data_IF_116146798749
#
_entry.id   IF_116146798749
#
_cell.length_a   1.000
_cell.length_b   1.000
_cell.length_c   1.000
_cell.angle_alpha   90.00
_cell.angle_beta   90.00
_cell.angle_gamma   90.00
#
_symmetry.space_group_name_H-M   'P 1'
#
loop_
_entity.id
_entity.type
_entity.pdbx_description
1 polymer ?
#
# COMPACT_ATOMS: atom_id res chain seq x y z
N UNK A 1 -39.08 44.54 -66.90
CA UNK A 1 -40.26 43.10 -66.34
C UNK A 1 -39.86 41.90 -65.61
N UNK A 2 -40.25 42.30 -64.36
CA UNK A 2 -39.46 41.09 -63.38
C UNK A 2 -37.77 40.07 -63.14
N UNK A 3 -37.96 40.50 -62.15
CA UNK A 3 -37.94 39.20 -60.82
C UNK A 3 -36.66 38.21 -61.25
N UNK A 4 -35.31 38.11 -60.38
CA UNK A 4 -35.21 37.20 -59.52
C UNK A 4 -34.38 36.42 -59.75
N UNK A 5 -33.52 35.53 -58.57
CA UNK A 5 -32.70 35.36 -57.63
C UNK A 5 -31.59 34.97 -57.42
N UNK A 6 -30.13 35.13 -57.01
CA UNK A 6 -29.90 34.90 -55.72
C UNK A 6 -28.55 33.52 -55.52
N UNK A 7 -27.50 33.87 -54.87
CA UNK A 7 -26.62 33.77 -53.97
C UNK A 7 -25.47 33.95 -54.17
N UNK A 8 -24.71 34.87 -53.36
CA UNK A 8 -24.36 35.13 -52.05
C UNK A 8 -23.26 33.90 -51.68
N UNK A 9 -22.21 34.27 -50.84
CA UNK A 9 -21.36 35.24 -50.83
C UNK A 9 -20.29 34.62 -50.24
N UNK A 10 -19.03 35.36 -50.36
CA UNK A 10 -17.80 35.63 -49.40
C UNK A 10 -16.65 35.12 -48.67
N UNK A 11 -15.58 35.71 -48.28
CA UNK A 11 -14.49 34.90 -48.32
C UNK A 11 -14.01 34.94 -47.57
N UNK A 12 -12.82 34.02 -46.93
CA UNK A 12 -12.05 33.99 -45.77
C UNK A 12 -10.48 34.03 -45.72
N UNK A 13 -10.16 35.51 -45.85
CA UNK A 13 -8.66 35.58 -45.44
C UNK A 13 -7.68 35.09 -43.94
N UNK A 14 -6.71 34.80 -44.38
CA UNK A 14 -5.75 34.70 -43.41
C UNK A 14 -5.88 35.58 -41.76
N UNK A 15 -5.23 34.13 -40.86
CA UNK A 15 -4.51 34.60 -39.82
C UNK A 15 -3.89 33.49 -39.13
N UNK A 16 -2.40 34.03 -39.35
CA UNK A 16 -1.68 33.11 -38.30
C UNK A 16 -2.09 32.95 -36.55
N UNK A 17 -1.46 31.79 -36.30
CA UNK A 17 -2.08 31.74 -34.79
C UNK A 17 -1.25 30.38 -34.13
N UNK A 18 0.21 30.54 -33.61
CA UNK A 18 0.80 29.84 -32.64
C UNK A 18 0.25 28.39 -32.07
N UNK A 19 0.87 27.75 -32.73
CA UNK A 19 0.86 26.10 -31.95
C UNK A 19 0.71 26.48 -29.97
N UNK A 20 -0.52 26.45 -29.60
CA UNK A 20 -0.97 26.16 -28.16
C UNK A 20 -1.15 25.10 -28.34
N UNK A 21 -0.40 24.20 -27.99
CA UNK A 21 -0.31 22.64 -27.28
C UNK A 21 -1.17 22.88 -26.13
N UNK A 22 -2.25 22.44 -26.03
CA UNK A 22 -3.11 22.58 -24.79
C UNK A 22 -2.86 20.83 -24.20
N UNK A 23 -1.92 21.28 -23.27
CA UNK A 23 -1.10 20.24 -22.23
C UNK A 23 -2.61 19.85 -21.45
N UNK A 24 -3.96 19.11 -22.36
CA UNK A 24 -4.39 18.65 -20.89
C UNK A 24 -4.23 18.36 -19.74
N UNK A 25 -3.71 19.40 -18.40
CA UNK A 25 -3.87 19.00 -17.40
C UNK A 25 -4.90 18.37 -16.94
N UNK A 26 -5.05 16.38 -16.64
CA UNK A 26 -5.73 15.89 -16.27
C UNK A 26 -5.91 16.56 -14.51
N UNK A 27 -6.74 16.95 -14.05
CA UNK A 27 -6.66 17.88 -12.58
C UNK A 27 -6.61 16.37 -11.75
N UNK A 28 -5.60 16.96 -10.74
CA UNK A 28 -4.56 15.74 -9.78
C UNK A 28 -5.10 15.20 -8.68
N UNK A 29 -5.89 14.09 -8.76
CA UNK A 29 -6.56 13.65 -8.14
C UNK A 29 -6.89 14.34 -6.52
N UNK A 30 -7.43 14.88 -5.73
CA UNK A 30 -7.58 15.46 -4.33
C UNK A 30 -7.50 14.83 -3.81
N UNK A 31 -5.79 14.68 -2.65
CA UNK A 31 -5.66 14.18 -1.81
C UNK A 31 -6.89 13.34 -0.83
N UNK A 32 -6.53 12.50 0.16
CA UNK A 32 -8.03 12.40 0.53
C UNK A 32 -7.66 12.74 2.02
N UNK A 33 -9.04 12.82 2.63
CA UNK A 33 -8.72 13.29 4.56
C UNK A 33 -8.56 12.17 5.49
N UNK A 34 -8.12 12.59 6.08
CA UNK A 34 -7.50 11.23 6.93
C UNK A 34 -8.27 10.68 7.87
N UNK A 35 -9.99 10.78 6.87
CA UNK A 35 -10.88 9.81 7.45
C UNK A 35 -10.48 8.97 6.53
N UNK A 36 -10.49 9.30 5.22
CA UNK A 36 -10.92 8.17 4.52
C UNK A 36 -9.37 7.46 4.01
N UNK A 37 -8.22 7.90 4.27
CA UNK A 37 -7.20 7.12 4.14
C UNK A 37 -7.41 6.48 6.13
N UNK A 38 -7.65 6.95 7.32
CA UNK A 38 -7.91 5.39 7.95
C UNK A 38 -8.83 4.34 7.33
N UNK A 39 -9.28 4.78 6.79
CA UNK A 39 -10.67 3.68 6.56
C UNK A 39 -9.84 2.67 5.60
N UNK A 40 -9.69 3.39 4.89
CA UNK A 40 -9.19 2.00 3.46
C UNK A 40 -7.72 1.81 3.82
N UNK A 41 -6.95 2.09 4.89
CA UNK A 41 -5.61 2.26 5.41
C UNK A 41 -5.69 0.83 6.55
N UNK A 42 -6.84 0.63 7.29
CA UNK A 42 -7.51 -0.08 8.12
C UNK A 42 -8.05 -1.65 7.39
N UNK A 43 -8.82 -1.02 6.47
CA UNK A 43 -9.37 -2.15 5.35
C UNK A 43 -7.95 -2.99 4.86
N UNK A 44 -6.99 -2.64 4.79
CA UNK A 44 -5.84 -3.44 4.14
C UNK A 44 -5.36 -4.50 5.52
N UNK A 45 -5.41 -3.52 6.70
CA UNK A 45 -4.34 -4.17 7.82
C UNK A 45 -5.76 -5.68 7.83
N UNK A 46 -7.13 -5.27 8.12
CA UNK A 46 -8.09 -6.13 8.51
C UNK A 46 -8.11 -7.43 7.75
N UNK A 47 -7.41 -7.22 6.74
CA UNK A 47 -7.53 -8.11 4.98
C UNK A 47 -6.21 -9.26 5.54
N UNK A 48 -5.59 -8.36 5.89
CA UNK A 48 -3.94 -8.95 6.48
C UNK A 48 -4.06 -9.97 7.85
N UNK A 49 -4.44 -8.99 8.54
CA UNK A 49 -4.90 -10.20 9.94
C UNK A 49 -5.79 -10.96 9.87
N UNK A 50 -6.99 -11.05 8.81
CA UNK A 50 -7.78 -12.09 8.49
C UNK A 50 -7.02 -13.43 8.33
N UNK A 51 -6.21 -13.23 6.94
CA UNK A 51 -5.44 -13.87 6.21
C UNK A 51 -4.68 -14.63 7.10
N UNK A 52 -3.87 -13.99 8.03
CA UNK A 52 -3.07 -14.51 9.17
C UNK A 52 -3.45 -15.24 9.64
N UNK A 53 -4.61 -15.08 10.57
CA UNK A 53 -5.74 -15.49 11.62
C UNK A 53 -6.14 -16.99 10.72
N UNK A 54 -6.51 -16.98 9.29
CA UNK A 54 -6.71 -18.49 8.76
C UNK A 54 -5.73 -19.38 9.12
N UNK A 55 -4.46 -18.87 8.55
CA UNK A 55 -3.29 -19.55 8.89
C UNK A 55 -3.16 -20.77 10.25
N UNK A 56 -3.82 -20.38 11.35
CA UNK A 56 -3.92 -20.83 12.59
C UNK A 56 -2.22 -20.54 13.43
N UNK A 57 -2.10 -21.06 14.43
CA UNK A 57 -0.65 -20.78 15.59
C UNK A 57 0.46 -21.10 14.45
N UNK A 58 1.54 -20.65 14.53
CA UNK A 58 2.51 -21.26 14.28
C UNK A 58 3.26 -21.76 14.66
N UNK A 59 3.97 -22.81 14.10
CA UNK A 59 4.74 -24.21 14.82
C UNK A 59 5.64 -24.08 14.27
N UNK A 60 7.01 -24.87 14.52
CA UNK A 60 8.04 -24.99 13.90
C UNK A 60 8.24 -25.53 12.36
N UNK A 61 7.01 -25.91 11.95
CA UNK A 61 6.76 -26.32 10.69
C UNK A 61 7.00 -25.21 9.38
N UNK A 62 7.97 -24.94 8.95
CA UNK A 62 8.01 -24.14 7.59
C UNK A 62 7.00 -23.81 7.33
N UNK A 63 6.52 -24.29 7.26
CA UNK A 63 5.25 -24.10 5.86
C UNK A 63 4.37 -22.71 6.07
N UNK A 64 4.08 -23.06 7.33
CA UNK A 64 3.11 -22.35 7.98
C UNK A 64 4.00 -20.09 8.26
N UNK A 65 5.09 -20.51 8.11
CA UNK A 65 5.70 -19.31 7.79
C UNK A 65 6.33 -18.59 6.67
N UNK A 66 6.42 -19.22 5.85
CA UNK A 66 6.49 -19.03 4.22
C UNK A 66 4.72 -18.32 3.87
N UNK A 67 3.78 -19.18 4.53
CA UNK A 67 2.32 -18.64 3.98
C UNK A 67 2.41 -17.23 4.50
N UNK A 68 2.63 -17.27 6.06
CA UNK A 68 2.57 -15.78 6.20
C UNK A 68 3.54 -14.76 6.04
N UNK A 69 4.58 -14.93 5.79
CA UNK A 69 5.64 -14.24 4.87
C UNK A 69 5.41 -13.67 3.55
N UNK A 70 4.31 -14.62 2.50
CA UNK A 70 3.50 -14.28 1.43
C UNK A 70 2.73 -13.41 1.85
N UNK A 71 1.43 -13.47 2.91
CA UNK A 71 0.54 -12.75 2.87
C UNK A 71 1.36 -11.19 3.70
N UNK A 72 2.49 -10.89 4.86
CA UNK A 72 2.78 -10.08 5.17
C UNK A 72 2.94 -9.13 3.70
N UNK A 73 3.98 -9.77 2.78
CA UNK A 73 3.86 -9.29 1.72
C UNK A 73 3.19 -8.48 0.66
N UNK A 74 1.67 -9.53 0.39
CA UNK A 74 0.38 -8.93 0.04
C UNK A 74 0.14 -7.51 0.52
N UNK A 75 -0.11 -7.98 2.51
CA UNK A 75 -0.27 -6.82 2.70
C UNK A 75 0.28 -5.21 2.30
N UNK A 76 1.72 -5.29 2.55
CA UNK A 76 2.46 -4.28 1.70
C UNK A 76 2.09 -3.97 0.63
N UNK A 77 1.89 -4.86 -0.74
CA UNK A 77 1.78 -4.14 -1.57
C UNK A 77 0.08 -3.66 -1.86
N UNK A 78 -0.72 -4.54 -1.07
CA UNK A 78 -2.32 -3.32 -0.84
C UNK A 78 -1.87 -2.07 0.30
N UNK A 79 -0.98 -1.62 0.87
CA UNK A 79 -1.05 -1.04 1.41
C UNK A 79 -0.64 0.31 0.92
N UNK A 80 0.60 0.09 -0.20
CA UNK A 80 1.20 1.26 -1.21
C UNK A 80 -0.16 1.08 -2.36
N UNK A 81 -0.76 0.97 -2.57
CA UNK A 81 -1.88 1.06 -3.17
C UNK A 81 -2.72 2.44 -2.50
N UNK A 82 -3.17 3.01 -1.38
CA UNK A 82 -3.21 3.78 -0.37
C UNK A 82 -2.50 4.75 -0.69
N UNK A 83 -3.43 5.72 -0.66
CA UNK A 83 -2.81 7.15 -0.62
C UNK A 83 -2.72 8.04 0.78
N UNK A 84 -1.37 8.39 1.14
CA UNK A 84 -1.78 9.26 2.39
C UNK A 84 -2.08 10.63 2.36
N UNK A 85 -3.10 11.33 3.32
CA UNK A 85 -3.16 12.85 3.41
C UNK A 85 -1.66 13.75 3.19
N UNK A 86 -2.33 14.76 2.95
CA UNK A 86 -1.08 15.87 2.71
C UNK A 86 -0.27 15.50 3.84
N UNK A 87 1.47 15.71 3.55
CA UNK A 87 1.85 16.15 4.49
C UNK A 87 2.80 14.39 5.45
N UNK A 88 1.28 13.41 5.29
CA UNK A 88 1.73 11.98 5.54
C UNK A 88 2.38 11.10 4.84
N UNK A 89 3.49 11.55 3.66
CA UNK A 89 3.87 10.79 2.54
C UNK A 89 5.28 10.19 3.55
N UNK A 90 5.74 10.63 4.18
CA UNK A 90 7.15 10.54 4.71
C UNK A 90 7.01 9.17 5.81
N UNK A 91 5.85 9.44 7.10
CA UNK A 91 6.02 8.20 7.78
C UNK A 91 4.41 7.47 7.49
N UNK A 92 4.31 7.32 6.38
CA UNK A 92 3.41 6.72 5.36
C UNK A 92 4.47 6.02 4.68
N UNK A 93 5.37 6.10 3.94
CA UNK A 93 6.91 5.61 3.51
C UNK A 93 7.52 4.34 4.21
N UNK A 94 7.11 5.20 6.06
CA UNK A 94 8.57 4.20 7.07
C UNK A 94 7.03 3.24 7.22
N UNK A 95 6.19 3.62 7.11
CA UNK A 95 4.93 1.80 7.77
C UNK A 95 5.37 1.01 6.75
N UNK A 96 5.55 1.53 5.06
CA UNK A 96 5.71 0.43 4.00
C UNK A 96 7.24 -0.15 4.28
N UNK A 97 8.08 0.61 4.58
CA UNK A 97 9.21 -0.06 4.82
C UNK A 97 9.65 -0.99 5.90
N UNK A 98 9.00 -0.71 6.93
CA UNK A 98 8.45 -1.62 7.92
C UNK A 98 7.89 -2.90 7.89
N UNK A 99 6.85 -2.72 7.09
CA UNK A 99 6.38 -3.71 6.46
C UNK A 99 7.02 -4.39 6.04
N UNK A 100 7.54 -4.44 5.16
CA UNK A 100 8.23 -5.21 3.70
C UNK A 100 9.60 -6.09 5.05
N UNK A 101 10.15 -4.93 5.72
CA UNK A 101 11.89 -5.63 6.73
C UNK A 101 10.33 -6.92 7.54
N UNK A 102 9.48 -6.87 7.92
CA UNK A 102 8.91 -7.65 9.22
C UNK A 102 8.28 -9.28 7.91
N UNK A 103 8.09 -8.43 6.67
CA UNK A 103 7.69 -9.71 5.88
C UNK A 103 9.02 -10.55 5.63
N UNK A 104 10.18 -10.23 5.47
CA UNK A 104 11.55 -10.06 5.28
C UNK A 104 12.06 -11.35 6.39
N UNK A 105 11.55 -10.70 7.61
CA UNK A 105 12.07 -11.20 9.14
C UNK A 105 11.57 -12.16 9.00
N UNK A 106 10.30 -12.55 9.06
CA UNK A 106 9.19 -13.67 8.82
C UNK A 106 9.82 -14.93 7.70
N UNK A 107 10.35 -14.44 6.60
CA UNK A 107 10.90 -15.55 5.87
C UNK A 107 12.44 -15.72 5.96
N UNK A 108 13.07 -15.03 7.00
CA UNK A 108 14.08 -15.54 7.81
C UNK A 108 13.75 -17.20 8.61
N UNK A 109 13.03 -16.40 9.54
CA UNK A 109 12.45 -17.88 10.00
C UNK A 109 12.15 -18.76 9.53
N UNK A 110 11.48 -18.64 8.51
CA UNK A 110 11.46 -20.06 7.31
C UNK A 110 12.49 -20.57 7.12
N UNK A 111 13.28 -19.93 6.53
CA UNK A 111 14.60 -20.41 6.17
C UNK A 111 15.46 -20.92 6.66
N UNK A 112 15.40 -20.53 8.33
CA UNK A 112 16.34 -20.75 9.36
C UNK A 112 15.67 -22.76 9.70
N UNK A 113 14.07 -22.53 9.73
CA UNK A 113 13.12 -23.94 9.88
C UNK A 113 13.91 -24.84 8.99
N UNK A 114 13.91 -24.31 7.44
CA UNK A 114 14.22 -25.52 6.44
C UNK A 114 15.74 -26.14 6.91
N UNK A 115 16.67 -25.37 7.38
CA UNK A 115 17.34 -25.81 7.75
C UNK A 115 17.67 -26.58 9.05
N UNK A 116 16.80 -26.55 9.75
CA UNK A 116 16.73 -27.25 11.44
C UNK A 116 17.92 -26.30 12.10
N UNK A 117 18.12 -24.52 11.65
CA UNK A 117 18.84 -23.79 12.48
C UNK A 117 17.76 -23.12 13.75
N UNK A 118 17.40 -24.09 14.47
CA UNK A 118 16.18 -23.32 15.28
C UNK A 118 16.82 -22.32 16.64
N UNK A 119 18.05 -22.34 16.46
CA UNK A 119 18.65 -20.54 17.00
C UNK A 119 18.58 -20.01 16.53
N UNK A 120 19.01 -19.87 14.88
CA UNK A 120 18.71 -18.70 14.28
C UNK A 120 17.59 -17.99 13.97
N UNK A 121 16.28 -19.27 13.90
CA UNK A 121 15.16 -19.29 13.94
C UNK A 121 14.53 -17.81 14.73
N UNK A 122 15.10 -18.60 16.23
CA UNK A 122 13.97 -17.76 17.63
C UNK A 122 15.00 -16.66 17.11
N UNK A 123 16.14 -16.42 16.58
CA UNK A 123 16.91 -14.79 16.40
C UNK A 123 16.17 -14.23 15.69
N UNK A 124 15.95 -14.70 14.14
CA UNK A 124 15.11 -14.02 13.58
C UNK A 124 13.59 -13.59 13.81
N UNK A 125 12.28 -15.13 14.28
CA UNK A 125 11.57 -14.13 15.35
C UNK A 125 12.01 -13.30 16.50
N UNK A 126 12.41 -13.08 16.71
CA UNK A 126 12.86 -11.86 18.08
C UNK A 126 12.85 -9.90 17.01
N UNK A 127 13.62 -10.68 16.28
CA UNK A 127 13.98 -9.76 15.10
C UNK A 127 12.67 -8.83 14.39
N UNK A 128 11.52 -9.49 14.25
CA UNK A 128 10.71 -9.73 13.46
C UNK A 128 9.71 -9.16 14.92
N UNK A 129 9.47 -9.31 15.70
CA UNK A 129 8.33 -8.83 16.63
C UNK A 129 9.25 -7.55 17.35
N UNK A 130 10.62 -7.38 17.40
CA UNK A 130 10.91 -5.91 17.09
C UNK A 130 10.23 -5.01 15.91
N UNK A 131 10.26 -5.69 14.78
CA UNK A 131 9.94 -4.95 13.53
C UNK A 131 8.11 -4.49 13.74
N UNK A 132 7.62 -5.67 14.10
CA UNK A 132 6.35 -6.15 14.66
C UNK A 132 5.87 -4.65 15.11
N UNK A 133 6.47 -4.54 16.54
CA UNK A 133 6.31 -3.68 17.41
C UNK A 133 6.65 -1.79 16.78
N UNK A 134 7.39 -1.56 15.99
CA UNK A 134 7.86 -0.31 15.31
C UNK A 134 6.99 -0.11 14.31
N UNK A 135 6.01 -0.82 13.22
CA UNK A 135 4.97 -0.81 12.90
C UNK A 135 3.87 -0.63 13.29
N UNK A 136 3.48 -1.56 14.72
CA UNK A 136 2.57 -0.59 15.51
C UNK A 136 2.64 0.65 15.73
N UNK A 137 3.91 1.50 16.57
CA UNK A 137 4.09 2.92 16.64
C UNK A 137 4.30 3.60 15.73
N UNK A 138 4.60 3.14 14.39
CA UNK A 138 4.54 3.94 12.70
C UNK A 138 2.90 4.20 12.58
N UNK A 139 1.49 2.89 12.74
CA UNK A 139 0.33 3.11 12.63
C UNK A 139 -0.28 3.94 13.41
N UNK A 140 0.16 4.07 14.58
CA UNK A 140 -0.48 4.92 15.76
C UNK A 140 -0.23 5.97 15.14
N UNK A 141 0.62 6.52 14.50
CA UNK A 141 1.19 7.99 14.49
C UNK A 141 0.49 8.62 12.81
N UNK A 142 -0.17 7.40 11.92
CA UNK A 142 -1.17 7.33 10.91
C UNK A 142 -2.35 7.73 11.22
N UNK A 143 -2.89 7.84 12.21
CA UNK A 143 -4.14 6.98 13.04
C UNK A 143 -4.86 5.33 12.14
N UNK A 144 -4.26 4.55 11.73
CA UNK A 144 -4.46 3.48 11.62
C UNK A 144 -3.96 2.28 12.67
N UNK A 145 -5.36 2.27 13.36
CA UNK A 145 -6.29 1.77 14.33
C UNK A 145 -6.18 0.27 14.38
N UNK A 146 -6.40 -0.63 13.16
CA UNK A 146 -6.12 -1.67 12.98
C UNK A 146 -4.96 -2.63 12.51
N UNK A 147 -4.16 -1.74 11.97
CA UNK A 147 -2.58 -2.32 12.17
C UNK A 147 -1.78 -1.97 13.55
N UNK A 148 -2.72 -1.94 14.75
CA UNK A 148 -2.11 -2.10 15.98
C UNK A 148 -2.20 -3.61 16.36
N UNK A 149 -2.50 -4.17 15.72
CA UNK A 149 -2.20 -6.16 16.50
C UNK A 149 -1.55 -6.43 16.28
N UNK A 150 -0.22 -6.86 17.13
CA UNK A 150 0.62 -7.68 17.55
C UNK A 150 0.36 -9.17 16.77
N UNK A 151 1.15 -9.67 15.79
CA UNK A 151 0.94 -10.96 15.35
C UNK A 151 0.50 -12.24 16.68
N UNK A 152 -0.39 -12.24 16.78
CA UNK A 152 -0.57 -12.88 17.51
C UNK A 152 -0.20 -14.81 17.75
N UNK A 153 -0.30 -14.91 16.86
CA UNK A 153 -0.05 -16.36 16.14
C UNK A 153 1.52 -17.06 16.41
N UNK A 154 2.45 -16.13 16.88
CA UNK A 154 3.78 -16.36 17.27
C UNK A 154 3.81 -17.75 18.22
N UNK A 155 4.79 -18.90 18.56
CA UNK A 155 4.83 -19.55 19.48
C UNK A 155 5.86 -19.11 20.62
N UNK A 156 5.42 -18.86 21.71
CA UNK A 156 6.01 -18.19 22.39
C UNK A 156 7.45 -18.69 22.92
#
# INVERSE_FOLDING_TARGET
>A
MRRALVLLVVPALLVACSGSKSSRTTPAKPRPTQKQFVTEGNGVCLRSDRAIFELGRLTPDPMGWARTAAAARRAVADMKRVTPPAGKDAPFQRLLALGQKLADGIQQVHDALVKQDFAKARKAQNAATTTDTAIHRQAQKLGLTFCQQLLTNWPA
#
